data_IF_222975833179
#
_entry.id   IF_222975833179
#
_cell.length_a   1.000
_cell.length_b   1.000
_cell.length_c   1.000
_cell.angle_alpha   90.00
_cell.angle_beta   90.00
_cell.angle_gamma   90.00
#
_symmetry.space_group_name_H-M   'P 1'
#
loop_
_entity.id
_entity.type
_entity.pdbx_description
1 polymer ?
#
# COMPACT_ATOMS: atom_id res chain seq x y z
N UNK A 1 1.48 -2.53 -27.48
CA UNK A 1 2.23 -1.41 -27.43
C UNK A 1 1.76 -0.51 -28.20
N UNK A 2 1.93 -0.55 -29.67
CA UNK A 2 1.27 0.52 -30.56
C UNK A 2 -0.17 1.34 -30.83
N UNK A 3 -0.86 0.40 -30.36
CA UNK A 3 -2.42 0.79 -29.68
C UNK A 3 -2.62 2.68 -28.66
N UNK A 4 -2.08 1.71 -27.66
CA UNK A 4 -1.74 2.87 -26.53
C UNK A 4 -0.60 4.07 -27.15
N UNK A 5 0.05 3.82 -27.59
CA UNK A 5 1.48 4.85 -28.25
C UNK A 5 0.50 5.64 -28.81
N UNK A 6 -0.24 5.01 -29.93
CA UNK A 6 -0.81 5.99 -30.98
C UNK A 6 -2.01 6.92 -30.02
N UNK A 7 -2.91 6.46 -29.06
CA UNK A 7 -3.63 6.86 -28.69
C UNK A 7 -3.45 8.31 -27.29
N UNK A 8 -2.09 7.77 -26.91
CA UNK A 8 -1.50 9.14 -26.02
C UNK A 8 -0.71 10.01 -26.89
N UNK A 9 -0.29 9.53 -28.12
CA UNK A 9 -0.17 10.91 -29.44
C UNK A 9 -1.04 11.52 -29.84
N UNK A 10 -2.20 11.40 -30.14
CA UNK A 10 -3.74 11.58 -30.48
C UNK A 10 -3.87 12.45 -29.57
N UNK A 11 -4.34 11.94 -28.28
CA UNK A 11 -5.48 12.04 -27.07
C UNK A 11 -4.65 12.78 -26.14
N UNK A 12 -3.54 12.94 -26.11
CA UNK A 12 -2.58 13.08 -24.44
C UNK A 12 -2.88 12.25 -23.80
N UNK A 13 -1.64 12.04 -22.76
CA UNK A 13 -2.27 11.02 -22.10
C UNK A 13 -2.75 10.91 -20.43
N UNK A 14 -3.82 12.43 -19.76
CA UNK A 14 -4.52 12.39 -19.41
C UNK A 14 -5.83 12.17 -19.98
N UNK A 15 -6.09 12.59 -21.30
CA UNK A 15 -7.43 11.73 -21.89
C UNK A 15 -7.25 10.15 -21.97
N UNK A 16 -6.04 9.83 -22.69
CA UNK A 16 -6.53 8.39 -22.66
C UNK A 16 -6.34 7.30 -21.13
N UNK A 17 -5.60 8.33 -19.90
CA UNK A 17 -5.89 7.13 -18.76
C UNK A 17 -6.97 7.67 -18.30
N UNK A 18 -8.10 8.48 -18.30
CA UNK A 18 -9.37 8.81 -17.95
C UNK A 18 -10.21 8.10 -19.08
N UNK A 19 -10.32 7.97 -20.00
CA UNK A 19 -10.69 6.86 -21.08
C UNK A 19 -10.98 5.69 -20.83
N UNK A 20 -9.97 4.53 -20.72
CA UNK A 20 -9.79 3.47 -20.85
C UNK A 20 -9.52 3.17 -19.27
N UNK A 21 -9.53 3.82 -18.13
CA UNK A 21 -9.12 2.97 -17.19
C UNK A 21 -11.03 3.92 -15.82
N UNK A 22 -11.33 4.68 -16.06
CA UNK A 22 -12.00 5.55 -15.24
C UNK A 22 -13.66 4.90 -16.23
N UNK A 23 -13.57 5.62 -17.39
CA UNK A 23 -14.81 5.57 -17.87
C UNK A 23 -16.02 4.33 -17.96
N UNK A 24 -17.33 5.05 -18.07
CA UNK A 24 -18.71 3.92 -17.96
C UNK A 24 -18.23 2.94 -18.93
N UNK A 25 -17.77 3.06 -20.18
CA UNK A 25 -17.72 2.05 -20.84
C UNK A 25 -16.26 1.02 -21.15
N UNK A 26 -15.14 1.68 -20.38
CA UNK A 26 -14.14 0.87 -19.79
C UNK A 26 -14.64 0.40 -18.51
N UNK A 27 -15.39 -0.18 -17.46
CA UNK A 27 -15.88 -0.40 -16.47
C UNK A 27 -17.20 -1.25 -16.44
N UNK A 28 -18.31 -0.43 -16.35
CA UNK A 28 -19.78 -1.10 -16.43
C UNK A 28 -20.72 -1.75 -17.45
N UNK A 29 -20.11 -1.50 -18.64
CA UNK A 29 -21.09 -1.99 -20.22
C UNK A 29 -21.61 -3.40 -19.96
N UNK A 30 -21.73 -3.89 -20.85
CA UNK A 30 -22.30 -5.18 -20.94
C UNK A 30 -21.63 -6.73 -20.59
N UNK A 31 -20.19 -6.12 -20.67
CA UNK A 31 -19.62 -7.55 -20.28
C UNK A 31 -18.98 -6.89 -18.93
N UNK A 32 -18.65 -6.34 -18.40
CA UNK A 32 -17.95 -5.37 -17.13
C UNK A 32 -16.47 -5.39 -17.52
N UNK A 33 -15.87 -4.79 -18.25
CA UNK A 33 -13.94 -4.96 -18.94
C UNK A 33 -13.76 -4.60 -17.52
N UNK A 34 -14.23 -3.56 -16.39
CA UNK A 34 -13.64 -3.66 -14.99
C UNK A 34 -12.08 -3.21 -15.07
N UNK A 35 -11.98 -1.80 -16.19
CA UNK A 35 -10.82 -1.54 -16.43
C UNK A 35 -9.84 -1.16 -15.40
N UNK A 36 -10.33 -0.18 -14.10
CA UNK A 36 -9.68 -0.02 -13.19
C UNK A 36 -9.39 -0.80 -12.10
N UNK A 37 -10.43 -2.10 -12.50
CA UNK A 37 -9.88 -3.08 -11.38
C UNK A 37 -8.52 -3.76 -12.25
N UNK A 38 -8.33 -3.99 -13.49
CA UNK A 38 -7.60 -4.40 -13.73
C UNK A 38 -5.96 -3.56 -14.12
N UNK A 39 -6.34 -2.17 -13.70
CA UNK A 39 -5.39 -1.43 -13.59
C UNK A 39 -4.70 -1.24 -12.27
N UNK A 40 -5.47 -1.94 -10.98
CA UNK A 40 -4.84 -1.80 -10.33
C UNK A 40 -4.62 -3.73 -9.16
N UNK A 41 -4.32 -4.28 -10.54
CA UNK A 41 -4.43 -6.00 -10.50
C UNK A 41 -3.25 -5.92 -10.46
N UNK A 42 -2.38 -7.74 -10.33
CA UNK A 42 -1.13 -7.89 -10.77
C UNK A 42 0.00 -7.51 -9.49
N UNK A 43 -0.68 -7.27 -8.49
CA UNK A 43 0.49 -7.08 -7.49
C UNK A 43 0.63 -5.31 -7.59
N UNK A 44 -0.20 -4.73 -8.46
CA UNK A 44 -0.61 -3.17 -8.77
C UNK A 44 0.80 -2.60 -9.86
N UNK A 45 1.06 -3.80 -10.41
CA UNK A 45 2.58 -3.39 -11.37
C UNK A 45 2.03 -2.95 -12.53
N UNK A 46 0.68 -2.53 -13.26
CA UNK A 46 0.20 -1.87 -14.18
C UNK A 46 0.01 -0.36 -13.71
N UNK A 47 -0.10 0.23 -12.17
CA UNK A 47 -0.10 0.93 -11.76
C UNK A 47 1.14 1.53 -11.35
N UNK A 48 2.00 0.74 -11.13
CA UNK A 48 3.27 1.34 -10.64
C UNK A 48 4.15 1.74 -12.09
N UNK A 49 3.85 1.09 -13.14
CA UNK A 49 4.87 1.62 -14.73
C UNK A 49 3.69 2.81 -14.95
N UNK A 50 2.66 2.43 -14.50
CA UNK A 50 2.25 3.92 -15.35
C UNK A 50 2.70 5.32 -14.43
N UNK A 51 2.22 4.88 -13.33
CA UNK A 51 3.13 5.93 -12.30
C UNK A 51 4.61 6.72 -12.45
N UNK A 52 5.00 5.55 -12.93
CA UNK A 52 6.59 6.39 -13.47
C UNK A 52 6.38 7.39 -14.71
N UNK A 53 5.47 6.79 -15.72
CA UNK A 53 5.09 8.33 -16.34
C UNK A 53 4.51 9.39 -15.83
N UNK A 54 3.79 9.41 -15.06
CA UNK A 54 2.68 10.19 -14.35
C UNK A 54 3.98 11.35 -13.65
N UNK A 55 4.93 10.63 -13.48
CA UNK A 55 6.16 10.94 -12.43
C UNK A 55 6.98 11.98 -12.90
N UNK A 56 7.64 10.78 -13.88
CA UNK A 56 8.87 11.52 -14.32
C UNK A 56 8.94 12.00 -16.42
N UNK A 57 7.50 11.79 -16.92
CA UNK A 57 6.93 11.88 -18.04
C UNK A 57 7.27 10.97 -18.95
N UNK A 58 7.68 10.28 -18.79
CA UNK A 58 7.83 8.91 -19.81
C UNK A 58 6.87 8.24 -20.20
N UNK A 59 6.24 8.62 -21.03
CA UNK A 59 5.05 8.38 -21.75
C UNK A 59 4.97 6.63 -22.45
N UNK A 60 6.23 5.94 -22.36
CA UNK A 60 6.48 4.45 -23.11
C UNK A 60 6.61 3.75 -21.72
N UNK A 61 6.31 4.09 -20.24
CA UNK A 61 6.04 3.43 -18.94
C UNK A 61 4.22 3.77 -19.27
N UNK A 62 3.87 4.83 -19.59
CA UNK A 62 2.52 4.56 -19.20
C UNK A 62 1.97 3.69 -20.60
N UNK A 63 2.41 3.15 -22.01
CA UNK A 63 1.62 2.51 -22.61
C UNK A 63 2.08 1.28 -21.97
N UNK A 64 3.34 0.64 -21.44
CA UNK A 64 3.49 -0.48 -20.79
C UNK A 64 2.18 -0.46 -19.59
N UNK A 65 2.16 0.34 -19.00
CA UNK A 65 1.24 0.21 -17.74
C UNK A 65 -0.60 0.19 -18.41
N UNK A 66 -0.33 1.25 -19.44
CA UNK A 66 -2.32 0.70 -19.55
C UNK A 66 -2.16 -0.77 -20.93
N UNK A 67 -0.89 -1.07 -21.27
CA UNK A 67 -1.22 -2.56 -21.97
C UNK A 67 -1.19 -3.35 -20.96
N UNK A 68 -0.66 -3.21 -19.64
CA UNK A 68 -0.85 -4.44 -18.55
C UNK A 68 -2.10 -4.87 -17.98
N UNK A 69 -2.88 -3.36 -17.77
CA UNK A 69 -4.10 -3.64 -17.66
C UNK A 69 -5.01 -4.31 -17.93
N UNK A 70 -5.06 -4.29 -19.59
CA UNK A 70 -5.85 -4.60 -20.89
C UNK A 70 -5.95 -5.97 -20.93
N UNK A 71 -4.55 -6.93 -20.56
CA UNK A 71 -4.55 -8.22 -20.13
C UNK A 71 -4.66 -8.89 -19.09
N UNK A 72 -4.47 -7.70 -17.85
CA UNK A 72 -4.39 -8.39 -16.60
C UNK A 72 -6.22 -9.04 -16.65
N UNK A 73 -6.59 -9.93 -15.78
CA UNK A 73 -7.68 -10.53 -15.36
C UNK A 73 -8.14 -9.37 -14.16
N UNK A 74 -9.73 -9.55 -14.19
CA UNK A 74 -10.07 -9.08 -12.72
C UNK A 74 -9.72 -9.66 -11.67
N UNK A 75 -9.50 -9.05 -10.82
CA UNK A 75 -9.46 -9.92 -9.22
C UNK A 75 -10.10 -9.35 -8.07
N UNK A 76 -10.82 -8.54 -8.50
CA UNK A 76 -11.43 -7.67 -6.97
C UNK A 76 -12.67 -7.33 -7.46
N UNK A 77 -13.72 -8.60 -8.21
CA UNK A 77 -15.21 -8.70 -8.41
C UNK A 77 -15.92 -8.52 -6.81
N UNK A 78 -15.24 -9.12 -5.83
CA UNK A 78 -15.83 -9.02 -4.17
C UNK A 78 -15.45 -7.57 -3.39
N UNK A 79 -14.33 -6.84 -3.85
CA UNK A 79 -14.03 -5.62 -3.26
C UNK A 79 -14.99 -4.60 -3.72
N UNK A 80 -15.53 -4.75 -4.28
CA UNK A 80 -16.33 -3.32 -4.84
C UNK A 80 -17.24 -3.43 -6.31
N UNK A 81 -18.05 -3.32 -6.61
CA UNK A 81 -18.93 -3.35 -7.89
C UNK A 81 -19.33 -1.95 -8.38
N UNK A 82 -20.28 -1.68 -8.83
CA UNK A 82 -20.56 -0.35 -9.74
C UNK A 82 -21.26 0.69 -8.52
N UNK A 83 -21.73 -0.05 -7.86
CA UNK A 83 -22.84 0.46 -6.84
C UNK A 83 -21.99 0.79 -5.32
N UNK A 84 -20.46 0.07 -5.04
CA UNK A 84 -19.45 0.98 -4.60
C UNK A 84 -19.00 2.04 -4.83
N UNK A 85 -19.57 2.45 -5.95
CA UNK A 85 -18.70 4.28 -6.37
C UNK A 85 -20.11 5.08 -6.57
N UNK A 86 -21.54 4.68 -6.32
CA UNK A 86 -22.60 5.68 -6.42
C UNK A 86 -22.33 6.34 -5.01
N UNK A 87 -23.24 7.59 -5.44
CA UNK A 87 -22.93 8.52 -4.13
C UNK A 87 -23.87 7.87 -2.98
N UNK A 88 -23.49 8.60 -1.65
CA UNK A 88 -24.45 8.28 -0.47
C UNK A 88 -26.08 8.30 -0.42
N UNK A 89 -26.67 7.56 -0.96
CA UNK A 89 -28.53 7.74 -1.31
C UNK A 89 -29.23 7.05 -2.36
N UNK A 90 -27.96 5.92 -3.42
CA UNK A 90 -28.42 5.73 -4.41
C UNK A 90 -29.10 3.83 -3.87
N UNK A 91 -28.31 3.32 -3.16
CA UNK A 91 -28.71 1.87 -2.33
C UNK A 91 -28.35 2.12 -0.93
N UNK A 92 -29.67 1.12 -0.40
CA UNK A 92 -29.56 0.99 0.95
C UNK A 92 -28.39 -0.24 1.44
N UNK A 93 -27.54 0.46 1.62
CA UNK A 93 -26.40 -0.04 2.92
C UNK A 93 -26.72 0.15 4.43
N UNK A 94 -27.78 -0.94 5.11
CA UNK A 94 -28.24 -1.05 6.23
C UNK A 94 -26.95 -0.23 7.51
N UNK A 95 -26.03 -1.16 6.91
CA UNK A 95 -24.79 -1.43 7.89
C UNK A 95 -24.35 -0.12 8.12
N UNK A 96 -24.37 1.32 7.08
CA UNK A 96 -23.75 2.11 7.44
C UNK A 96 -24.40 3.15 7.99
N UNK A 97 -25.91 2.95 8.46
CA UNK A 97 -26.75 3.63 9.43
C UNK A 97 -26.44 3.12 10.96
N UNK A 98 -26.20 1.59 10.88
CA UNK A 98 -25.98 1.39 12.38
C UNK A 98 -24.86 1.79 13.03
N UNK A 99 -24.15 1.94 12.50
CA UNK A 99 -22.76 2.61 13.16
C UNK A 99 -23.20 3.86 13.06
N UNK A 100 -23.38 5.04 12.03
CA UNK A 100 -23.23 5.84 12.41
C UNK A 100 -24.92 6.29 13.78
N UNK A 101 -25.83 5.70 13.94
CA UNK A 101 -26.48 5.76 14.98
C UNK A 101 -26.06 5.43 16.48
N UNK A 102 -24.66 4.67 16.46
CA UNK A 102 -24.16 4.55 17.76
C UNK A 102 -23.02 5.55 18.41
N UNK A 103 -23.25 6.39 17.10
CA UNK A 103 -22.36 8.01 17.36
C UNK A 103 -23.68 8.84 17.68
N UNK A 104 -23.71 8.58 19.32
CA UNK A 104 -24.75 9.62 20.03
C UNK A 104 -24.03 10.78 19.72
N UNK A 105 -23.88 11.82 18.95
CA UNK A 105 -23.53 13.14 18.76
C UNK A 105 -23.06 13.91 17.39
N UNK A 106 -24.49 14.88 17.71
CA UNK A 106 -24.64 15.22 16.60
C UNK A 106 -23.54 16.10 15.68
N UNK A 107 -22.32 15.53 15.50
CA UNK A 107 -21.27 15.73 14.38
C UNK A 107 -21.32 15.95 13.34
N UNK A 108 -20.53 16.32 12.34
CA UNK A 108 -19.92 15.84 11.22
C UNK A 108 -19.53 14.77 10.87
N UNK A 109 -20.45 13.67 9.57
CA UNK A 109 -19.71 12.62 9.31
C UNK A 109 -18.58 12.40 9.78
N UNK A 110 -18.01 11.77 10.82
CA UNK A 110 -16.82 11.24 11.39
C UNK A 110 -16.02 10.73 10.04
N UNK A 111 -14.81 10.73 9.33
CA UNK A 111 -14.05 10.10 8.49
C UNK A 111 -13.18 8.82 9.83
N UNK A 112 -13.80 7.68 8.87
CA UNK A 112 -12.98 6.99 10.07
C UNK A 112 -11.39 6.54 9.18
N UNK A 113 -10.41 7.18 9.95
CA UNK A 113 -9.03 7.35 9.37
C UNK A 113 -8.40 5.59 9.64
N UNK A 114 -7.62 4.98 8.75
CA UNK A 114 -6.96 3.99 7.99
C UNK A 114 -6.19 3.25 9.15
N UNK A 115 -5.97 3.65 9.95
CA UNK A 115 -5.35 3.10 11.19
C UNK A 115 -6.31 2.16 12.19
N UNK A 116 -7.36 2.97 12.62
CA UNK A 116 -8.83 2.44 13.24
C UNK A 116 -9.44 1.61 12.50
N UNK A 117 -9.93 1.73 10.86
CA UNK A 117 -9.88 0.32 9.96
C UNK A 117 -9.09 -0.66 10.46
N UNK A 118 -7.52 -0.72 10.07
CA UNK A 118 -6.82 -1.62 10.26
C UNK A 118 -6.61 -2.43 11.63
N UNK A 119 -6.96 -1.15 12.76
CA UNK A 119 -7.07 -1.75 13.93
C UNK A 119 -8.46 -2.78 14.52
N UNK A 120 -9.59 -2.69 13.42
CA UNK A 120 -11.02 -3.70 13.57
C UNK A 120 -10.67 -4.74 12.47
N UNK A 121 -9.78 -4.83 11.23
CA UNK A 121 -9.30 -5.67 11.07
C UNK A 121 -8.56 -6.50 11.61
N UNK A 122 -7.78 -6.15 12.09
CA UNK A 122 -6.62 -7.06 13.33
C UNK A 122 -7.79 -7.71 14.58
N UNK A 123 -8.90 -6.85 14.80
CA UNK A 123 -9.10 -7.49 16.26
C UNK A 123 -10.93 -8.36 15.55
N UNK A 124 -10.91 -8.51 14.07
CA UNK A 124 -12.19 -9.00 13.39
C UNK A 124 -11.37 -11.14 13.26
N UNK A 125 -12.23 -11.45 14.07
CA UNK A 125 -11.72 -13.03 13.95
C UNK A 125 -12.28 -13.75 12.71
N UNK A 126 -13.32 -13.11 11.82
CA UNK A 126 -13.63 -13.53 10.52
C UNK A 126 -11.99 -13.83 9.94
N UNK A 127 -11.29 -12.71 10.47
CA UNK A 127 -9.97 -12.46 9.06
C UNK A 127 -8.73 -12.98 9.62
N UNK A 128 -8.50 -14.49 10.90
CA UNK A 128 -8.02 -14.76 11.08
C UNK A 128 -6.87 -15.07 10.46
N UNK A 129 -5.20 -15.45 10.88
CA UNK A 129 -4.70 -16.53 9.95
C UNK A 129 -5.51 -17.45 9.94
N UNK A 130 -5.26 -18.66 8.54
CA UNK A 130 -5.65 -19.61 8.20
C UNK A 130 -7.15 -19.41 7.69
N UNK A 131 -7.98 -18.45 7.71
CA UNK A 131 -9.46 -18.23 7.80
C UNK A 131 -9.74 -17.75 6.58
N UNK A 132 -9.10 -17.05 6.07
CA UNK A 132 -9.57 -16.18 4.33
C UNK A 132 -8.54 -17.42 3.39
N UNK A 133 -7.37 -17.60 3.97
CA UNK A 133 -6.92 -18.38 3.17
C UNK A 133 -5.61 -19.26 3.96
N UNK A 134 -5.42 -20.51 3.57
CA UNK A 134 -3.73 -21.18 4.52
C UNK A 134 -2.48 -20.71 4.03
N UNK A 135 -1.37 -21.37 4.75
CA UNK A 135 0.01 -20.79 4.60
C UNK A 135 0.61 -21.62 2.93
N UNK A 136 -0.35 -22.81 2.97
CA UNK A 136 0.34 -23.70 1.72
C UNK A 136 -0.60 -23.11 0.59
N UNK A 137 -1.24 -22.01 0.49
CA UNK A 137 -2.04 -22.26 -1.01
C UNK A 137 -1.00 -21.03 -1.47
N UNK A 138 -1.16 -21.70 -3.12
CA UNK A 138 -0.60 -20.76 -4.23
C UNK A 138 -1.14 -19.33 -4.26
N UNK A 139 -2.61 -19.79 -4.10
CA UNK A 139 -3.32 -18.23 -4.44
C UNK A 139 -4.12 -17.70 -3.54
N UNK A 140 -3.06 -17.20 -2.17
CA UNK A 140 -3.79 -16.55 -0.73
C UNK A 140 -4.51 -15.54 -1.53
N UNK A 141 -4.00 -14.54 -2.18
CA UNK A 141 -4.79 -13.44 -2.58
C UNK A 141 -5.96 -14.10 -2.59
N UNK A 142 -6.04 -14.64 -3.77
CA UNK A 142 -7.40 -14.78 -4.77
C UNK A 142 -8.60 -15.45 -3.49
N UNK A 143 -7.56 -16.41 -2.67
CA UNK A 143 -8.93 -17.47 -1.97
C UNK A 143 -9.39 -16.49 -0.97
N UNK A 144 -8.22 -15.20 -0.18
CA UNK A 144 -8.84 -14.36 0.62
C UNK A 144 -9.62 -13.29 0.03
N UNK A 145 -9.75 -13.18 -1.42
CA UNK A 145 -11.11 -12.30 -1.72
C UNK A 145 -12.17 -13.14 -1.61
N UNK A 146 -12.17 -14.63 -1.99
CA UNK A 146 -13.39 -15.14 -2.36
C UNK A 146 -14.08 -15.77 -1.26
N UNK A 147 -13.46 -15.68 0.34
CA UNK A 147 -13.57 -15.84 1.06
C UNK A 147 -13.99 -15.21 2.06
N UNK A 148 -13.55 -13.72 1.52
CA UNK A 148 -13.62 -12.34 2.71
C UNK A 148 -13.87 -11.04 1.80
N UNK A 149 -13.89 -11.06 0.61
CA UNK A 149 -13.59 -10.03 0.08
C UNK A 149 -14.84 -9.14 0.50
N UNK A 150 -16.38 -9.38 0.86
CA UNK A 150 -17.18 -8.74 0.84
C UNK A 150 -17.39 -8.49 2.67
N UNK A 151 -15.82 -8.83 3.57
CA UNK A 151 -15.78 -8.38 4.74
C UNK A 151 -14.79 -7.01 4.83
N UNK A 152 -13.93 -7.61 4.15
CA UNK A 152 -12.96 -6.29 3.65
C UNK A 152 -13.63 -4.91 3.01
N UNK A 153 -14.42 -5.38 2.25
CA UNK A 153 -15.48 -4.36 1.47
C UNK A 153 -15.82 -3.24 2.71
N UNK A 154 -16.66 -4.08 3.35
CA UNK A 154 -17.78 -3.36 4.85
C UNK A 154 -16.58 -2.48 5.56
N UNK A 155 -15.43 -3.00 5.34
CA UNK A 155 -14.47 -2.07 6.67
C UNK A 155 -13.90 -0.97 5.26
N UNK A 156 -13.51 -1.08 4.70
CA UNK A 156 -13.14 -0.29 3.36
C UNK A 156 -13.89 0.66 3.06
N UNK A 157 -15.55 0.46 3.23
CA UNK A 157 -16.92 1.32 3.27
C UNK A 157 -16.73 3.00 4.23
N UNK A 158 -16.22 2.35 4.88
CA UNK A 158 -15.91 3.27 6.46
C UNK A 158 -14.73 4.48 5.85
N UNK A 159 -14.07 4.38 4.72
CA UNK A 159 -13.08 5.20 4.83
C UNK A 159 -13.43 5.86 3.74
N UNK A 160 -13.86 6.84 4.36
CA UNK A 160 -14.72 7.72 3.59
C UNK A 160 -13.92 8.77 2.54
N UNK A 161 -13.99 8.87 1.42
CA UNK A 161 -13.21 10.09 0.50
C UNK A 161 -13.86 11.08 -0.21
N UNK A 162 -14.19 12.39 -0.05
CA UNK A 162 -14.66 13.16 -1.19
C UNK A 162 -13.88 14.11 -1.99
N UNK A 163 -14.38 14.67 -3.32
CA UNK A 163 -13.81 15.52 -3.91
C UNK A 163 -12.98 16.67 -3.40
N UNK A 164 -13.14 16.82 -2.24
CA UNK A 164 -12.56 17.99 -1.59
C UNK A 164 -10.59 17.59 -1.68
N UNK A 165 -10.15 18.77 -2.73
CA UNK A 165 -8.75 18.36 -2.29
C UNK A 165 -7.48 18.37 -0.88
N UNK A 166 -8.21 19.11 0.32
CA UNK A 166 -7.57 18.80 0.92
C UNK A 166 -7.92 17.50 1.91
N UNK A 167 -9.52 17.12 1.87
CA UNK A 167 -9.70 15.39 2.09
C UNK A 167 -8.68 14.63 1.45
N UNK A 168 -8.79 14.72 0.03
CA UNK A 168 -7.86 13.66 -0.76
C UNK A 168 -6.35 13.67 -0.32
N UNK A 169 -5.83 15.14 0.10
CA UNK A 169 -4.33 14.51 0.52
C UNK A 169 -4.43 14.40 2.00
N UNK A 170 -5.33 14.50 2.96
CA UNK A 170 -5.00 13.60 4.09
C UNK A 170 -4.79 12.28 4.12
N UNK A 171 -5.86 11.93 2.92
CA UNK A 171 -6.36 10.37 2.35
C UNK A 171 -5.08 9.84 1.88
N UNK A 172 -4.60 10.41 1.32
CA UNK A 172 -2.72 10.24 0.66
C UNK A 172 -1.51 10.00 1.53
N UNK A 173 -1.52 10.56 2.32
CA UNK A 173 -1.00 10.40 3.96
C UNK A 173 -1.50 9.70 4.80
N UNK A 174 -2.72 9.20 5.16
CA UNK A 174 -2.72 8.09 5.45
C UNK A 174 -2.28 6.58 4.65
N UNK A 175 -2.57 6.40 3.56
CA UNK A 175 -1.86 5.36 2.93
C UNK A 175 -0.72 5.21 2.98
N UNK A 176 0.04 6.27 3.12
CA UNK A 176 1.37 6.78 3.31
C UNK A 176 1.67 5.44 4.31
N UNK A 177 1.18 5.84 5.61
CA UNK A 177 1.41 6.02 6.96
C UNK A 177 0.68 4.15 7.23
N UNK A 178 -0.26 3.90 6.44
CA UNK A 178 -0.85 2.53 6.60
C UNK A 178 0.36 1.72 5.92
N UNK A 179 0.62 1.51 4.63
CA UNK A 179 1.93 0.90 4.16
C UNK A 179 3.05 0.50 4.86
N UNK A 180 3.35 1.63 5.48
CA UNK A 180 4.89 1.53 5.65
C UNK A 180 4.74 1.21 7.27
N UNK A 181 3.48 0.85 7.82
CA UNK A 181 3.65 0.10 8.91
C UNK A 181 2.85 -1.14 8.81
N UNK A 182 2.17 -1.58 7.59
CA UNK A 182 1.68 -2.97 7.55
C UNK A 182 3.26 -3.99 6.88
N UNK A 183 3.98 -3.17 6.44
CA UNK A 183 5.38 -3.64 5.68
C UNK A 183 6.08 -3.68 6.84
N UNK A 184 6.22 -2.87 7.40
CA UNK A 184 7.85 -2.93 8.43
C UNK A 184 7.23 -3.21 9.94
N UNK A 185 6.35 -2.79 10.97
CA UNK A 185 5.81 -3.28 11.80
C UNK A 185 4.73 -4.46 11.63
N UNK A 186 4.62 -5.41 10.93
CA UNK A 186 3.84 -6.00 10.64
C UNK A 186 4.93 -7.45 9.85
N UNK A 187 6.14 -6.98 9.33
CA UNK A 187 7.20 -7.86 9.01
C UNK A 187 8.23 -8.18 10.28
N UNK A 188 8.29 -7.12 11.46
CA UNK A 188 8.89 -6.94 12.60
C UNK A 188 8.54 -8.07 13.67
N UNK A 189 9.35 -8.71 14.80
CA UNK A 189 8.71 -9.28 15.64
C UNK A 189 10.28 -9.05 16.32
N UNK A 190 10.41 -9.37 18.18
CA UNK A 190 11.14 -9.00 19.14
C UNK A 190 12.64 -10.26 18.45
N UNK A 191 11.97 -11.39 18.27
CA UNK A 191 12.33 -12.92 18.46
C UNK A 191 13.17 -13.44 17.41
N UNK A 192 12.74 -12.48 16.10
CA UNK A 192 13.25 -13.41 15.04
C UNK A 192 14.15 -12.15 13.88
N UNK A 193 14.26 -12.46 13.01
CA UNK A 193 14.78 -11.56 12.08
C UNK A 193 13.76 -10.80 11.00
N UNK A 194 13.41 -9.70 11.06
CA UNK A 194 12.75 -8.64 9.67
C UNK A 194 12.36 -9.72 8.70
N UNK A 195 11.05 -9.97 8.57
CA UNK A 195 10.77 -10.55 7.25
C UNK A 195 10.13 -9.60 5.87
N UNK A 196 10.56 -9.37 5.20
CA UNK A 196 10.56 -8.24 4.36
C UNK A 196 9.41 -9.41 3.67
N UNK A 197 8.23 -8.98 3.64
CA UNK A 197 6.94 -9.52 2.84
C UNK A 197 6.77 -8.95 1.38
N UNK A 198 7.11 -10.31 0.37
CA UNK A 198 7.09 -9.70 -1.00
C UNK A 198 5.66 -9.28 -2.01
N UNK A 199 4.49 -9.21 -1.00
CA UNK A 199 3.63 -9.00 -1.32
C UNK A 199 3.53 -7.31 -1.10
N UNK A 200 3.79 -7.25 0.85
CA UNK A 200 3.49 -6.00 1.51
C UNK A 200 4.28 -4.86 0.96
N UNK A 201 5.31 -4.91 0.51
CA UNK A 201 6.76 -4.05 -0.25
C UNK A 201 5.93 -3.79 -1.38
N UNK A 202 5.31 -4.73 -2.03
CA UNK A 202 4.53 -3.49 -3.54
C UNK A 202 3.76 -2.86 -3.00
N UNK A 203 2.59 -2.76 -1.86
CA UNK A 203 2.04 -1.62 -1.42
C UNK A 203 2.53 -0.66 -0.91
N UNK A 204 3.92 -0.63 -0.58
CA UNK A 204 4.82 0.30 -0.39
C UNK A 204 5.49 1.02 -1.47
N UNK A 205 5.72 0.35 -2.73
CA UNK A 205 5.81 0.52 -3.85
C UNK A 205 5.17 1.83 -4.78
N UNK A 206 3.81 1.05 -4.45
CA UNK A 206 3.03 1.22 -5.96
C UNK A 206 2.01 2.57 -4.89
N UNK A 207 2.47 3.11 -3.78
CA UNK A 207 1.92 4.18 -2.99
C UNK A 207 2.71 5.34 -3.18
N UNK A 208 3.66 5.28 -3.90
CA UNK A 208 5.00 6.58 -4.00
C UNK A 208 4.24 7.22 -5.20
N UNK A 209 3.84 6.49 -5.95
CA UNK A 209 2.86 6.83 -7.03
C UNK A 209 1.47 7.20 -7.34
N UNK A 210 1.21 7.08 -6.08
CA UNK A 210 -0.68 7.68 -6.02
C UNK A 210 -0.76 9.10 -6.06
N UNK A 211 0.31 9.84 -5.69
CA UNK A 211 0.55 11.47 -5.98
C UNK A 211 0.47 11.84 -7.34
N UNK A 212 1.33 11.67 -7.91
CA UNK A 212 1.96 11.83 -9.52
C UNK A 212 0.48 11.25 -10.39
N UNK A 213 0.06 10.04 -10.08
CA UNK A 213 -1.57 9.32 -10.76
C UNK A 213 -2.30 10.67 -10.43
N UNK A 214 -2.77 10.83 -8.98
CA UNK A 214 -4.37 11.43 -8.76
C UNK A 214 -3.87 12.94 -9.55
N UNK A 215 -2.41 13.36 -9.86
CA UNK A 215 -1.95 14.69 -10.32
C UNK A 215 -2.46 14.48 -12.06
N UNK A 216 -2.95 13.85 -12.70
CA UNK A 216 -3.25 13.70 -13.82
C UNK A 216 -5.34 13.49 -13.76
N UNK A 217 -5.69 13.10 -12.71
CA UNK A 217 -7.22 12.89 -12.91
C UNK A 217 -8.35 14.34 -12.34
N UNK A 218 -9.18 13.91 -12.79
CA UNK A 218 -10.49 14.82 -12.27
C UNK A 218 -11.03 14.90 -11.19
N UNK A 219 -11.00 15.34 -10.30
CA UNK A 219 -11.32 15.14 -8.74
C UNK A 219 -12.39 14.17 -8.81
N UNK A 220 -13.40 13.34 -9.14
CA UNK A 220 -14.14 12.13 -8.90
C UNK A 220 -13.58 11.36 -9.66
N UNK A 221 -12.42 11.17 -10.78
CA UNK A 221 -11.52 9.65 -10.52
C UNK A 221 -10.66 9.49 -9.37
N UNK A 222 -10.14 10.63 -9.30
CA UNK A 222 -9.22 10.84 -7.67
C UNK A 222 -10.06 10.35 -7.00
N UNK A 223 -10.98 10.47 -6.78
CA UNK A 223 -12.13 9.61 -5.19
C UNK A 223 -12.18 8.23 -5.93
N UNK A 224 -12.52 8.13 -6.91
CA UNK A 224 -12.68 6.24 -7.40
C UNK A 224 -11.52 5.17 -7.78
N UNK A 225 -10.59 5.99 -7.61
CA UNK A 225 -8.99 5.54 -7.61
C UNK A 225 -8.55 4.78 -6.08
N UNK A 226 -8.59 5.86 -5.20
CA UNK A 226 -8.54 5.57 -3.53
C UNK A 226 -9.29 5.24 -3.24
N UNK A 227 -11.08 5.02 -4.09
CA UNK A 227 -11.90 4.44 -3.19
C UNK A 227 -11.42 2.47 -3.49
N UNK A 228 -10.90 2.91 -4.71
CA UNK A 228 -10.69 1.04 -5.09
C UNK A 228 -9.12 0.34 -4.58
N UNK A 229 -8.50 1.73 -4.55
CA UNK A 229 -7.03 0.95 -4.07
C UNK A 229 -7.01 0.51 -2.57
N UNK A 230 -7.87 1.21 -1.60
CA UNK A 230 -7.37 1.34 -0.33
C UNK A 230 -8.45 -0.40 0.17
N UNK A 231 -9.10 -0.95 -0.43
CA UNK A 231 -9.70 -2.24 -0.28
C UNK A 231 -8.63 -3.11 -0.66
N UNK A 232 -8.09 -3.02 -1.72
CA UNK A 232 -6.73 -4.27 -2.23
C UNK A 232 -5.46 -3.81 -1.54
N UNK A 233 -5.59 -2.75 -1.23
CA UNK A 233 -4.05 -2.74 0.17
C UNK A 233 -4.69 -3.77 1.47
N UNK A 234 -6.02 -3.62 1.91
CA UNK A 234 -6.42 -4.05 3.41
C UNK A 234 -6.35 -5.86 2.76
N UNK A 235 -6.78 -6.27 1.41
CA UNK A 235 -6.94 -7.78 1.14
C UNK A 235 -5.55 -8.30 1.09
N UNK A 236 -4.36 -7.38 0.72
CA UNK A 236 -3.21 -7.79 1.00
C UNK A 236 -2.88 -8.20 1.96
N UNK A 237 -3.10 -7.29 2.94
CA UNK A 237 -2.30 -7.42 4.33
C UNK A 237 -3.30 -8.62 4.60
N UNK A 238 -4.11 -8.91 4.49
CA UNK A 238 -5.32 -9.55 5.01
C UNK A 238 -4.73 -11.48 4.77
N UNK A 239 -4.26 -11.07 3.25
CA UNK A 239 -3.95 -12.74 2.58
C UNK A 239 -2.48 -12.85 2.88
N UNK A 240 -1.71 -12.37 3.26
CA UNK A 240 -1.02 -12.59 4.54
C UNK A 240 -1.36 -12.70 5.85
N UNK A 241 -2.30 -13.30 6.35
CA UNK A 241 -2.12 -13.64 7.66
C UNK A 241 -2.73 -12.59 8.78
N UNK A 242 -2.69 -11.19 7.97
CA UNK A 242 -3.06 -10.08 8.98
C UNK A 242 -1.98 -10.03 10.39
N UNK A 243 -0.84 -10.12 10.01
CA UNK A 243 -0.01 -10.17 11.39
C UNK A 243 -0.11 -9.70 12.32
N UNK A 244 -0.26 -9.64 13.74
CA UNK A 244 -0.13 -8.97 14.64
C UNK A 244 1.18 -7.71 14.82
N UNK A 245 0.82 -6.33 15.09
CA UNK A 245 1.84 -5.33 14.69
C UNK A 245 2.20 -5.11 16.28
N UNK A 246 3.25 -5.24 17.19
CA UNK A 246 3.85 -4.91 17.96
C UNK A 246 4.19 -3.41 17.59
N UNK A 247 3.38 -2.74 17.76
CA UNK A 247 4.10 -0.71 17.58
C UNK A 247 4.73 -0.26 18.60
N UNK A 248 4.74 -0.82 19.68
CA UNK A 248 5.22 -0.36 20.76
C UNK A 248 6.48 -1.12 20.67
N UNK A 249 6.87 -2.55 21.02
CA UNK A 249 7.86 -3.22 20.48
C UNK A 249 9.05 -2.70 19.48
N UNK A 250 8.23 -2.20 18.35
CA UNK A 250 8.80 -1.83 16.79
C UNK A 250 9.70 -0.38 17.77
N UNK A 251 8.74 0.40 17.71
CA UNK A 251 9.36 1.84 18.61
C UNK A 251 10.35 1.69 19.24
N UNK A 252 10.45 0.78 20.57
CA UNK A 252 11.41 0.84 21.43
C UNK A 252 12.64 0.08 20.80
N UNK A 253 12.53 -0.91 19.51
CA UNK A 253 14.18 -2.04 19.32
C UNK A 253 14.41 -1.32 18.17
N UNK A 254 13.74 -0.93 17.44
CA UNK A 254 14.50 -0.62 16.13
C UNK A 254 15.22 0.68 16.10
N UNK A 255 16.46 1.08 15.72
CA UNK A 255 17.29 2.22 15.35
C UNK A 255 16.05 3.40 14.25
N UNK A 256 16.90 4.52 14.57
CA UNK A 256 16.61 5.34 13.81
C UNK A 256 17.86 5.89 13.15
N UNK A 257 19.09 5.08 13.43
CA UNK A 257 20.19 5.25 12.50
C UNK A 257 20.71 4.26 12.05
N UNK A 258 20.53 3.66 11.47
CA UNK A 258 20.46 2.63 10.06
C UNK A 258 21.98 2.29 9.31
N UNK A 259 22.57 1.56 9.88
CA UNK A 259 24.02 1.74 9.40
C UNK A 259 24.58 0.09 8.99
N UNK A 260 25.56 0.42 7.89
CA UNK A 260 26.18 -1.65 7.41
C UNK A 260 26.95 -1.71 8.59
N UNK A 261 26.96 -2.82 9.37
CA UNK A 261 27.57 -3.90 10.38
C UNK A 261 28.66 -2.51 11.43
N UNK A 262 28.63 -2.94 12.43
CA UNK A 262 28.99 -2.85 14.12
C UNK A 262 29.86 -1.63 13.72
N UNK A 263 29.06 -0.34 13.98
CA UNK A 263 29.61 0.44 15.05
C UNK A 263 28.59 0.10 16.12
N UNK A 264 29.58 0.09 17.51
CA UNK A 264 28.49 -0.08 18.85
C UNK A 264 27.06 0.34 18.64
N UNK A 265 26.30 -0.07 19.02
CA UNK A 265 24.74 0.55 19.39
C UNK A 265 25.24 2.24 20.22
N UNK A 266 25.18 3.30 19.47
CA UNK A 266 25.64 4.06 19.71
C UNK A 266 24.51 4.11 20.90
N UNK A 267 25.22 4.53 22.16
CA UNK A 267 24.24 5.05 23.79
C UNK A 267 23.69 6.14 23.33
N UNK A 268 23.76 6.74 21.88
CA UNK A 268 22.55 8.19 21.41
C UNK A 268 21.63 7.46 21.00
N UNK A 269 20.16 8.14 21.96
CA UNK A 269 18.71 7.59 20.71
C UNK A 269 18.77 8.36 20.08
N UNK A 270 19.67 9.39 19.32
CA UNK A 270 19.20 10.54 18.44
C UNK A 270 20.38 10.08 16.93
N UNK A 271 20.01 10.05 15.94
CA UNK A 271 20.50 9.84 14.95
C UNK A 271 22.12 11.17 14.88
N UNK A 272 23.03 10.95 14.09
CA UNK A 272 23.94 11.22 13.99
C UNK A 272 23.62 12.68 12.73
N UNK A 273 22.81 13.24 12.34
CA UNK A 273 23.04 14.33 11.10
C UNK A 273 21.11 13.24 9.92
N UNK A 274 20.68 13.51 9.09
CA UNK A 274 20.22 12.69 8.56
C UNK A 274 19.96 11.29 7.80
N UNK A 275 19.72 10.52 8.88
CA UNK A 275 20.06 8.88 8.53
C UNK A 275 19.95 8.31 6.87
N UNK A 276 18.82 8.72 6.45
CA UNK A 276 18.47 8.90 4.42
C UNK A 276 19.66 8.96 3.66
N UNK A 277 20.40 9.57 4.30
CA UNK A 277 21.88 9.54 3.51
C UNK A 277 22.75 8.44 3.44
N UNK A 278 22.57 6.95 4.71
CA UNK A 278 23.52 6.93 4.65
C UNK A 278 22.71 5.33 4.23
N UNK A 279 21.17 5.47 4.19
CA UNK A 279 20.45 4.82 3.79
C UNK A 279 20.58 4.67 1.80
N UNK A 280 20.28 6.00 1.25
CA UNK A 280 20.40 5.33 0.58
C UNK A 280 21.50 5.47 -0.45
N UNK A 281 22.59 5.94 -0.11
CA UNK A 281 23.86 5.95 -0.82
C UNK A 281 24.20 4.34 -0.71
N UNK A 282 23.38 3.20 0.39
CA UNK A 282 24.01 2.19 -0.37
C UNK A 282 22.46 1.21 -1.15
N UNK A 283 21.36 2.27 -1.09
CA UNK A 283 20.06 1.81 -2.02
C UNK A 283 20.97 1.77 -3.08
N UNK A 284 21.36 2.65 -4.25
CA UNK A 284 21.80 2.99 -5.20
C UNK A 284 22.15 2.32 -6.28
N UNK A 285 23.70 1.27 -5.16
CA UNK A 285 23.83 -0.30 -5.68
C UNK A 285 23.29 -1.05 -5.77
N UNK A 286 22.23 -1.32 -5.35
CA UNK A 286 21.37 -2.80 -4.98
C UNK A 286 20.46 -3.10 -6.33
N UNK A 287 20.75 -4.19 -6.60
CA UNK A 287 20.47 -4.80 -8.22
C UNK A 287 18.83 -5.49 -8.00
N UNK A 288 18.67 -5.48 -6.27
CA UNK A 288 16.57 -6.11 -6.30
C UNK A 288 16.01 -4.60 -6.71
N UNK A 289 15.03 -4.73 -7.55
CA UNK A 289 14.52 -3.49 -7.99
C UNK A 289 13.39 -3.00 -6.93
N UNK A 290 12.94 -3.73 -6.07
CA UNK A 290 11.70 -3.94 -5.25
C UNK A 290 12.43 -3.37 -4.09
N UNK A 291 13.89 -3.87 -3.76
CA UNK A 291 14.18 -2.49 -2.55
C UNK A 291 14.81 -1.16 -2.99
N UNK A 292 15.32 -1.07 -4.23
CA UNK A 292 15.16 0.58 -4.85
C UNK A 292 13.92 1.59 -4.54
N UNK A 293 13.15 0.70 -5.36
CA UNK A 293 11.81 1.35 -5.19
C UNK A 293 10.93 1.42 -4.03
N UNK A 294 11.77 0.25 -2.76
CA UNK A 294 10.47 0.73 -1.76
C UNK A 294 11.54 1.84 -0.65
N UNK A 295 12.60 1.39 -0.91
CA UNK A 295 13.93 2.45 -0.12
C UNK A 295 13.70 3.95 -0.74
N UNK A 296 13.13 4.20 -1.97
CA UNK A 296 12.60 5.53 -2.19
C UNK A 296 11.32 5.96 -2.18
N UNK A 297 10.38 5.09 -1.56
CA UNK A 297 9.33 5.35 -1.51
C UNK A 297 8.70 5.58 0.37
N UNK A 298 9.71 5.01 0.85
CA UNK A 298 10.33 5.14 2.37
C UNK A 298 10.76 6.79 2.82
N UNK A 299 11.53 6.77 1.86
CA UNK A 299 12.10 8.03 1.72
C UNK A 299 11.53 9.69 1.31
N UNK A 300 10.21 9.49 0.50
CA UNK A 300 9.63 10.74 0.40
C UNK A 300 8.84 10.24 1.14
N UNK A 301 8.04 9.51 1.86
CA UNK A 301 6.89 9.67 2.84
C UNK A 301 7.74 10.44 3.92
N UNK A 302 8.95 9.76 4.02
CA UNK A 302 9.91 10.71 5.44
C UNK A 302 10.20 11.95 5.30
N UNK A 303 10.41 12.46 3.58
CA UNK A 303 10.46 13.80 3.67
C UNK A 303 9.28 14.64 4.03
N UNK A 304 8.14 13.94 3.41
CA UNK A 304 7.02 14.49 3.76
C UNK A 304 6.48 14.42 5.04
N UNK A 305 6.54 13.21 5.95
CA UNK A 305 5.75 13.22 6.77
C UNK A 305 6.60 13.24 8.24
N UNK A 306 7.80 12.87 8.00
CA UNK A 306 9.33 11.93 9.02
C UNK A 306 8.84 13.73 9.73
N UNK A 307 8.16 14.52 9.66
CA UNK A 307 8.21 15.66 11.21
C UNK A 307 7.06 15.25 11.91
N UNK A 308 6.21 14.42 12.04
CA UNK A 308 4.99 13.97 12.78
C UNK A 308 5.50 13.78 13.84
N UNK A 309 5.27 14.49 15.01
CA UNK A 309 5.31 14.30 16.37
C UNK A 309 4.56 12.36 16.52
N UNK A 310 5.23 12.00 17.93
CA UNK A 310 5.00 11.28 18.96
C UNK A 310 3.59 11.67 19.32
N UNK A 311 2.35 10.40 19.35
CA UNK A 311 0.92 10.97 19.60
C UNK A 311 0.11 11.55 18.63
N UNK A 312 0.69 11.94 17.45
CA UNK A 312 -0.54 12.15 16.34
C UNK A 312 -1.42 11.35 15.92
N UNK A 313 -1.22 10.09 16.01
CA UNK A 313 -2.19 9.02 15.63
C UNK A 313 -2.87 8.89 17.06
N UNK A 314 -2.61 9.37 18.08
CA UNK A 314 -3.70 8.33 19.53
C UNK A 314 -4.83 8.57 19.62
N UNK A 315 -5.16 9.43 18.37
CA UNK A 315 -7.30 9.55 17.97
C UNK A 315 -7.81 8.24 17.09
N UNK A 316 -6.76 7.62 17.31
CA UNK A 316 -7.24 6.17 16.05
C UNK A 316 -7.39 5.10 17.03
N UNK A 317 -8.09 3.99 16.96
CA UNK A 317 -8.40 2.63 17.61
C UNK A 317 -7.19 1.89 17.50
N UNK A 318 -5.87 2.00 16.96
CA UNK A 318 -4.76 1.36 16.60
C UNK A 318 -3.92 1.19 17.53
N UNK A 319 -3.88 -0.02 18.72
CA UNK A 319 -3.35 -0.50 19.83
C UNK A 319 -1.48 0.27 19.64
N UNK A 320 -1.27 1.00 20.26
CA UNK A 320 -0.07 1.75 20.40
C UNK A 320 0.62 2.69 19.29
N UNK A 321 -0.81 2.65 18.78
CA UNK A 321 -0.80 4.66 17.60
C UNK A 321 -0.30 5.84 18.58
N UNK A 322 -0.30 5.71 19.88
CA UNK A 322 0.88 7.14 20.16
C UNK A 322 2.12 6.50 20.31
N UNK A 323 2.25 5.63 19.97
CA UNK A 323 3.57 5.76 19.67
C UNK A 323 4.16 5.97 18.10
N UNK A 324 3.67 6.36 17.65
CA UNK A 324 3.66 6.93 16.12
C UNK A 324 4.74 7.75 16.16
N UNK A 325 5.59 7.75 15.51
CA UNK A 325 5.88 9.13 14.66
C UNK A 325 6.53 9.21 13.34
N UNK A 326 6.99 9.93 12.76
CA UNK A 326 8.29 9.95 11.62
C UNK A 326 9.23 9.33 11.50
N UNK A 327 9.54 8.61 12.37
CA UNK A 327 10.84 7.80 12.51
C UNK A 327 10.28 6.49 11.89
N UNK A 328 9.24 6.06 11.67
CA UNK A 328 8.18 4.55 10.77
C UNK A 328 8.83 4.36 9.91
N UNK A 329 9.19 5.67 8.72
CA UNK A 329 10.00 5.42 7.28
C UNK A 329 11.54 5.08 7.52
N UNK A 330 12.17 5.22 8.35
CA UNK A 330 13.67 5.16 8.43
C UNK A 330 14.07 4.02 8.90
N UNK A 331 12.90 3.55 10.38
CA UNK A 331 13.19 2.32 11.30
C UNK A 331 12.88 1.02 9.62
N UNK A 332 11.63 1.35 9.20
CA UNK A 332 11.03 0.51 8.66
C UNK A 332 12.52 0.10 7.06
N UNK A 333 12.91 1.72 6.79
CA UNK A 333 13.69 1.01 5.61
C UNK A 333 15.21 0.74 6.27
N UNK A 334 15.65 0.75 7.19
CA UNK A 334 16.85 0.32 8.41
C UNK A 334 16.85 -1.31 8.28
N UNK A 335 15.61 -1.67 8.55
CA UNK A 335 14.96 -2.90 8.20
C UNK A 335 15.27 -3.66 7.38
N UNK A 336 14.56 -3.12 6.47
CA UNK A 336 14.94 -3.43 4.56
C UNK A 336 15.89 -3.69 4.39
N UNK A 337 17.45 -2.75 4.60
CA UNK A 337 18.67 -2.68 4.12
C UNK A 337 19.03 -3.71 4.76
N UNK A 338 18.67 -3.85 6.13
CA UNK A 338 19.40 -5.40 6.74
C UNK A 338 18.74 -6.59 6.17
N UNK A 339 17.81 -6.95 5.90
CA UNK A 339 16.77 -7.89 5.11
C UNK A 339 17.65 -8.48 3.77
N UNK A 340 17.83 -7.29 2.78
CA UNK A 340 18.51 -7.33 2.31
C UNK A 340 20.00 -7.30 1.66
N UNK A 341 20.45 -6.99 2.90
CA UNK A 341 21.76 -7.11 2.86
C UNK A 341 22.43 -5.89 1.87
N UNK A 342 22.94 -4.74 3.02
CA UNK A 342 23.56 -3.10 3.18
C UNK A 342 24.36 -3.30 1.85
N UNK A 343 25.25 -4.35 1.69
CA UNK A 343 26.08 -4.61 0.45
C UNK A 343 25.57 -5.91 -0.20
N UNK A 344 25.08 -5.40 -1.20
CA UNK A 344 24.80 -6.48 -2.02
C UNK A 344 26.26 -6.64 -3.14
N UNK A 345 27.23 -7.49 -2.63
CA UNK A 345 28.44 -7.80 -3.12
C UNK A 345 28.28 -8.63 -3.93
N UNK A 346 29.01 -8.64 -5.16
CA UNK A 346 28.95 -9.44 -6.68
C UNK A 346 29.48 -10.82 -6.56
N UNK A 347 29.97 -11.41 -4.84
CA UNK A 347 30.65 -12.66 -4.73
C UNK A 347 29.86 -13.68 -5.37
N UNK A 348 28.91 -13.68 -6.02
CA UNK A 348 28.23 -14.88 -6.40
C UNK A 348 28.25 -14.84 -8.07
N UNK A 349 28.89 -15.39 -8.62
CA UNK A 349 28.69 -15.51 -10.56
C UNK A 349 26.76 -16.06 -10.38
N UNK A 350 26.37 -15.11 -11.06
CA UNK A 350 24.81 -15.57 -11.70
C UNK A 350 24.93 -16.87 -12.09
N UNK A 351 24.79 -17.76 -11.66
CA UNK A 351 24.18 -19.37 -12.13
C UNK A 351 22.66 -19.04 -11.64
N UNK A 352 21.82 -19.35 -13.12
CA UNK A 352 20.43 -19.12 -12.82
C UNK A 352 19.33 -20.11 -12.42
N UNK A 353 20.24 -20.53 -11.13
CA UNK A 353 19.45 -21.52 -10.20
C UNK A 353 19.57 -21.32 -9.10
N UNK A 354 20.33 -20.41 -8.56
CA UNK A 354 20.32 -20.40 -7.00
C UNK A 354 20.03 -18.33 -6.72
N UNK A 355 18.99 -18.05 -6.60
CA UNK A 355 18.62 -16.63 -6.08
C UNK A 355 18.49 -17.11 -4.63
N UNK A 356 19.08 -16.89 -3.43
CA UNK A 356 18.85 -16.59 -2.52
C UNK A 356 17.71 -15.84 -2.53
N UNK A 357 16.14 -16.02 -2.86
CA UNK A 357 15.08 -15.38 -2.43
C UNK A 357 15.12 -14.86 -1.14
N UNK A 358 15.48 -13.41 -1.33
CA UNK A 358 15.42 -13.21 0.51
C UNK A 358 14.19 -12.36 0.65
N UNK A 359 13.21 -11.94 -0.29
CA UNK A 359 12.16 -12.15 0.09
C UNK A 359 10.89 -13.22 0.52
N UNK A 360 10.14 -12.83 1.96
CA UNK A 360 9.32 -13.75 2.50
C UNK A 360 8.06 -13.85 1.49
N UNK A 361 7.75 -15.24 0.68
CA UNK A 361 6.83 -15.20 -0.25
C UNK A 361 5.45 -15.44 0.79
N UNK A 362 5.81 -16.44 2.03
CA UNK A 362 4.85 -16.90 2.49
C UNK A 362 3.66 -16.69 3.52
N UNK A 363 3.76 -15.75 3.72
CA UNK A 363 3.02 -14.59 4.63
C UNK A 363 3.39 -14.32 5.97
N UNK A 364 3.20 -13.06 6.56
CA UNK A 364 3.61 -12.69 8.33
C UNK A 364 2.79 -13.77 9.49
N UNK A 365 1.67 -13.51 8.75
CA UNK A 365 0.83 -13.36 10.50
C UNK A 365 0.32 -15.26 11.07
N UNK A 366 1.29 -16.26 10.25
CA UNK A 366 1.16 -17.61 10.60
C UNK A 366 1.87 -18.12 12.06
N UNK A 367 2.65 -17.29 12.28
CA UNK A 367 3.19 -17.59 13.67
C UNK A 367 2.36 -16.53 14.89
#
# INVERSE_FOLDING_TARGET
>A
MGFFADEIQTHGLRQTFERFIFSHEANWTKNEPRMLDRFISGLLHPLIHFGHAAEFGVEGMAVEGLAQAAVHKTAYTRLYDASYFSPPGSSGSYLASLTSALNLGGGKPQHTHAFTILARILADERLEAGKTCTRDSDTKFTDTINNAGDIIREYASLWKVSEDEKEIQERVEELAWLVALMFGAGGWKKDRDFKADFFLVHLVTSDLFIPSILSLLKPAHKVDLLRAYFPVLLAYFVSRGRPALDVKGFYSSVTVDPKPEHSSASKSSEAIGNPWYTVLTHTIPHRDEHHVKAERALAHSAALYGIRPKGYFSHTELKGAEEIDGTLFVRTGGLLMGALKWNFALETKLDDEQQEWMWSPDGLGWD
#
